data_IF_487384397427
#
_entry.id   IF_487384397427
#
_cell.length_a   1.000
_cell.length_b   1.000
_cell.length_c   1.000
_cell.angle_alpha   90.00
_cell.angle_beta   90.00
_cell.angle_gamma   90.00
#
_symmetry.space_group_name_H-M   'P 1'
#
loop_
_entity.id
_entity.type
_entity.pdbx_description
1 polymer ?
#
# COMPACT_ATOMS: atom_id res chain seq x y z
N UNK A 1 24.50 6.03 -6.77
CA UNK A 1 24.18 5.35 -6.19
C UNK A 1 22.56 4.88 -6.13
N UNK A 2 21.95 3.41 -5.73
CA UNK A 2 21.03 3.37 -6.51
C UNK A 2 19.58 3.74 -5.21
N UNK A 3 18.45 5.03 -5.83
CA UNK A 3 18.04 5.52 -4.37
C UNK A 3 16.82 3.95 -3.85
N UNK A 4 16.75 3.76 -2.41
CA UNK A 4 15.58 3.21 -1.41
C UNK A 4 14.29 3.68 -1.88
N UNK A 5 14.12 2.83 -2.89
CA UNK A 5 12.44 3.02 -3.27
C UNK A 5 11.67 2.05 -3.22
N UNK A 6 10.49 2.50 -2.16
CA UNK A 6 9.58 1.87 -1.61
C UNK A 6 8.58 1.98 -2.33
N UNK A 7 7.91 1.03 -3.06
CA UNK A 7 6.44 1.62 -3.60
C UNK A 7 5.52 0.76 -2.81
N UNK A 8 4.65 1.48 -1.91
CA UNK A 8 3.63 1.07 -1.13
C UNK A 8 2.43 1.30 -1.52
N UNK A 9 1.78 -0.19 -2.64
CA UNK A 9 0.45 0.14 -3.01
C UNK A 9 -0.33 -0.07 -1.86
N UNK A 10 -1.52 0.98 -1.58
CA UNK A 10 -2.14 0.96 -0.93
C UNK A 10 -3.65 0.13 -1.76
N UNK A 11 -3.72 -1.09 -1.93
CA UNK A 11 -5.12 -1.69 -2.01
C UNK A 11 -6.25 -1.43 -0.49
N UNK A 12 -7.10 -0.21 -1.04
CA UNK A 12 -8.01 -0.24 -0.14
C UNK A 12 -7.46 0.18 1.43
N UNK A 13 -6.87 1.42 1.83
CA UNK A 13 -6.81 1.81 3.00
C UNK A 13 -8.66 2.36 3.30
N UNK A 14 -9.39 1.47 2.70
CA UNK A 14 -11.08 1.84 3.21
C UNK A 14 -11.36 0.92 3.60
N UNK A 15 -11.97 1.88 4.81
CA UNK A 15 -12.80 1.00 6.09
C UNK A 15 -14.10 0.53 5.61
N UNK A 16 -13.70 -0.86 5.33
CA UNK A 16 -14.98 -1.58 4.56
C UNK A 16 -15.99 -2.58 5.65
N UNK A 17 -16.67 -1.25 6.32
CA UNK A 17 -17.43 -2.10 7.49
C UNK A 17 -18.86 -0.63 8.00
N UNK A 18 -19.98 -1.73 7.75
CA UNK A 18 -21.08 -1.03 8.12
C UNK A 18 -21.66 -0.44 8.86
N UNK A 19 -21.12 0.86 9.71
CA UNK A 19 -21.64 2.01 10.57
C UNK A 19 -21.09 3.52 9.76
N UNK A 20 -22.11 4.02 9.62
CA UNK A 20 -21.69 5.54 9.58
C UNK A 20 -20.75 6.24 10.84
N UNK A 21 -19.16 6.52 10.44
CA UNK A 21 -19.21 7.57 11.07
C UNK A 21 -18.50 8.73 9.79
N UNK A 22 -18.69 9.70 9.39
CA UNK A 22 -18.37 10.55 8.18
C UNK A 22 -17.25 10.76 8.02
N UNK A 23 -16.13 11.15 6.79
CA UNK A 23 -14.85 11.14 7.07
C UNK A 23 -13.71 11.04 6.95
N UNK A 24 -13.23 10.08 7.50
CA UNK A 24 -12.30 9.24 7.12
C UNK A 24 -12.49 7.69 6.19
N UNK A 25 -11.61 8.45 5.36
CA UNK A 25 -10.90 7.99 3.79
C UNK A 25 -9.98 6.64 4.30
N UNK A 26 -9.50 6.84 5.04
CA UNK A 26 -7.88 6.01 5.36
C UNK A 26 -8.17 5.49 7.17
N UNK A 27 -7.36 4.62 6.98
CA UNK A 27 -7.15 4.06 8.51
C UNK A 27 -6.34 5.21 9.13
N UNK A 28 -5.84 5.51 10.26
CA UNK A 28 -5.52 6.59 11.36
C UNK A 28 -3.81 6.54 11.30
N UNK A 29 -3.62 5.18 11.44
CA UNK A 29 -1.70 5.08 10.84
C UNK A 29 -1.17 5.09 9.56
N UNK A 30 -1.99 5.27 8.61
CA UNK A 30 -1.69 5.28 7.24
C UNK A 30 -0.66 6.67 6.95
N UNK A 31 -1.53 7.75 6.93
CA UNK A 31 -0.95 9.00 6.90
C UNK A 31 0.38 9.43 7.70
N UNK A 32 0.27 9.10 8.99
CA UNK A 32 1.60 9.66 9.80
C UNK A 32 2.71 8.78 9.37
N UNK A 33 2.50 7.58 8.89
CA UNK A 33 3.45 6.37 8.47
C UNK A 33 4.12 6.66 7.27
N UNK A 34 3.12 7.15 6.32
CA UNK A 34 3.45 7.54 4.92
C UNK A 34 4.17 8.61 4.89
N UNK A 35 4.11 9.54 5.86
CA UNK A 35 4.95 11.04 6.23
C UNK A 35 5.94 10.83 6.76
N UNK A 36 6.36 9.45 7.42
CA UNK A 36 7.45 9.36 7.86
C UNK A 36 8.44 8.32 7.10
N UNK A 37 8.16 7.83 5.69
CA UNK A 37 8.59 7.21 5.00
C UNK A 37 9.37 8.11 4.20
N UNK A 38 8.38 8.87 3.70
CA UNK A 38 8.69 10.24 2.94
C UNK A 38 9.90 10.93 2.84
N UNK A 39 9.94 11.52 5.01
CA UNK A 39 10.62 12.12 5.68
C UNK A 39 12.35 11.03 5.51
N UNK A 40 11.86 9.84 5.40
CA UNK A 40 13.19 8.93 5.63
C UNK A 40 13.87 8.71 3.80
N UNK A 41 13.33 9.58 2.99
CA UNK A 41 13.78 9.34 1.44
C UNK A 41 13.06 8.68 0.67
N UNK A 42 11.82 7.29 0.87
CA UNK A 42 11.24 6.89 0.42
C UNK A 42 9.90 7.13 -0.35
N UNK A 43 10.03 6.57 -1.53
CA UNK A 43 8.89 7.13 -2.82
C UNK A 43 7.67 6.32 -1.96
N UNK A 44 6.08 6.84 -2.53
CA UNK A 44 5.25 6.45 -2.52
C UNK A 44 4.30 6.34 -3.62
N UNK A 45 3.77 5.12 -3.86
CA UNK A 45 2.91 4.51 -5.28
C UNK A 45 2.05 3.77 -5.16
N UNK A 46 0.30 3.88 -5.27
CA UNK A 46 -0.41 3.95 -4.96
C UNK A 46 -1.06 2.72 -6.23
N UNK A 47 -1.33 1.63 -6.20
CA UNK A 47 -1.85 0.55 -7.60
C UNK A 47 -3.23 0.40 -6.94
N UNK A 48 -4.23 1.06 -7.72
CA UNK A 48 -5.68 -0.06 -7.16
C UNK A 48 -6.30 -0.33 -8.39
N UNK A 49 -7.49 -1.35 -7.99
CA UNK A 49 -8.10 -2.12 -9.37
C UNK A 49 -9.27 -0.01 -10.01
N UNK A 50 -9.43 0.60 -8.50
CA UNK A 50 -9.72 2.04 -9.01
C UNK A 50 -9.31 2.80 -10.13
N UNK A 51 -9.42 3.60 -10.75
CA UNK A 51 -9.04 4.64 -11.87
C UNK A 51 -8.31 5.12 -11.15
N UNK A 52 -7.09 5.72 -12.16
CA UNK A 52 -6.16 6.88 -11.78
C UNK A 52 -6.97 7.82 -10.78
N UNK A 53 -7.90 8.78 -11.99
CA UNK A 53 -8.77 9.65 -11.36
C UNK A 53 -9.48 9.85 -10.31
N UNK A 54 -9.84 8.02 -10.07
CA UNK A 54 -10.92 7.68 -8.45
C UNK A 54 -9.83 8.22 -7.26
N UNK A 55 -8.36 7.20 -7.70
CA UNK A 55 -7.25 7.16 -6.82
C UNK A 55 -7.25 8.44 -5.79
N UNK A 56 -6.76 9.51 -7.09
CA UNK A 56 -6.74 11.03 -6.85
C UNK A 56 -7.49 12.01 -6.45
N UNK A 57 -8.93 11.52 -6.52
CA UNK A 57 -9.75 12.09 -5.86
C UNK A 57 -9.91 11.68 -4.71
N UNK A 58 -9.69 10.50 -4.24
CA UNK A 58 -9.56 9.79 -2.87
C UNK A 58 -8.52 10.58 -1.96
N UNK A 59 -7.50 11.13 -2.72
CA UNK A 59 -6.22 11.57 -1.72
C UNK A 59 -6.31 13.15 -1.94
N UNK A 60 -6.86 13.83 -2.82
CA UNK A 60 -7.22 15.11 -2.45
C UNK A 60 -8.61 15.77 -1.80
N UNK A 61 -8.87 14.64 -1.74
CA UNK A 61 -10.74 14.95 -1.13
C UNK A 61 -10.73 14.52 0.67
N UNK A 62 -9.32 13.73 1.04
CA UNK A 62 -9.01 13.53 2.51
C UNK A 62 -9.59 14.60 3.86
N UNK A 63 -10.08 14.00 4.69
CA UNK A 63 -10.26 14.72 5.80
C UNK A 63 -9.25 15.14 6.48
N UNK A 64 -7.75 14.78 6.58
CA UNK A 64 -6.37 15.22 7.01
C UNK A 64 -5.75 15.87 6.13
N UNK A 65 -6.34 17.16 5.43
CA UNK A 65 -5.73 17.75 4.69
C UNK A 65 -5.13 17.35 3.22
N UNK A 66 -4.87 17.83 2.36
CA UNK A 66 -4.31 17.96 0.73
C UNK A 66 -3.34 16.92 1.37
N UNK A 67 -3.56 15.17 1.10
CA UNK A 67 -3.00 14.41 0.95
C UNK A 67 -2.38 13.49 -0.78
N UNK A 68 -2.68 14.73 -1.40
CA UNK A 68 -1.88 14.57 -2.39
C UNK A 68 -0.10 14.34 -2.98
N UNK A 69 0.37 15.42 -1.70
CA UNK A 69 1.80 15.48 -1.81
C UNK A 69 2.74 14.23 -1.48
N UNK A 70 1.95 13.17 -0.87
CA UNK A 70 2.14 12.13 -0.08
C UNK A 70 2.20 10.93 -0.81
N UNK A 71 1.60 11.07 -2.04
CA UNK A 71 2.03 9.93 -3.40
C UNK A 71 3.15 10.48 -4.61
N UNK A 72 3.78 9.39 -4.84
CA UNK A 72 4.99 9.98 -6.34
C UNK A 72 4.26 9.73 -7.87
N UNK A 73 2.81 8.68 -7.47
CA UNK A 73 2.65 8.39 -8.74
C UNK A 73 1.44 7.07 -8.37
N UNK A 74 0.13 6.75 -9.21
CA UNK A 74 -0.76 6.19 -8.99
C UNK A 74 -0.43 5.05 -10.49
N UNK A 75 -1.14 4.28 -10.14
CA UNK A 75 -1.35 2.47 -11.24
C UNK A 75 -2.98 2.23 -11.11
N UNK A 76 -3.35 1.74 -12.30
CA UNK A 76 -4.37 1.38 -12.29
C UNK A 76 -4.01 0.00 -13.12
N UNK A 77 -5.29 -1.10 -13.18
CA UNK A 77 -5.43 -1.77 -14.10
C UNK A 77 -5.27 -2.08 -15.33
N UNK A 78 -4.68 -0.66 -16.13
CA UNK A 78 -4.62 -0.33 -17.38
C UNK A 78 -3.20 -0.45 -17.69
N UNK A 79 -2.00 -0.42 -16.71
CA UNK A 79 -1.00 -1.48 -16.44
C UNK A 79 -0.79 -2.87 -16.50
N UNK A 80 -1.64 -3.45 -15.99
CA UNK A 80 -1.71 -4.85 -15.93
C UNK A 80 -2.85 -5.15 -14.93
N UNK A 81 -3.21 -6.32 -15.16
CA UNK A 81 -3.54 -7.50 -13.91
C UNK A 81 -2.88 -7.45 -12.41
N UNK A 82 -2.63 -7.27 -11.15
CA UNK A 82 -2.32 -7.28 -9.94
C UNK A 82 -1.63 -8.73 -9.94
N UNK A 83 -2.06 -9.48 -10.24
CA UNK A 83 -1.78 -10.66 -10.44
C UNK A 83 -0.76 -11.70 -11.57
N UNK A 84 -0.89 -10.90 -12.56
CA UNK A 84 -0.37 -10.84 -13.60
C UNK A 84 0.94 -10.38 -14.38
N UNK A 85 0.87 -9.09 -13.85
CA UNK A 85 2.01 -8.05 -14.55
C UNK A 85 2.73 -7.55 -13.29
N UNK A 86 4.18 -7.90 -13.21
CA UNK A 86 5.08 -7.06 -11.94
C UNK A 86 5.56 -6.39 -12.22
N UNK A 87 6.00 -6.32 -14.04
CA UNK A 87 7.24 -4.93 -14.10
C UNK A 87 7.29 -3.96 -13.51
N UNK A 88 6.44 -3.33 -12.84
CA UNK A 88 6.29 -2.04 -12.02
C UNK A 88 7.13 -2.15 -10.80
N UNK A 89 7.29 -3.34 -9.93
CA UNK A 89 7.89 -3.85 -8.99
C UNK A 89 8.89 -4.43 -9.23
N UNK A 90 10.17 -4.68 -8.49
CA UNK A 90 11.44 -5.18 -8.20
C UNK A 90 11.95 -5.35 -6.90
N UNK A 91 13.24 -5.97 -6.69
CA UNK A 91 13.46 -6.26 -4.85
C UNK A 91 13.91 -5.28 -4.31
N UNK A 92 13.79 -3.96 -5.04
CA UNK A 92 14.01 -2.58 -3.93
C UNK A 92 12.57 -2.11 -3.80
N UNK A 93 11.93 -2.34 -3.72
CA UNK A 93 10.43 -2.09 -3.40
C UNK A 93 9.88 -3.27 -2.55
N UNK A 94 9.08 -2.74 -1.44
CA UNK A 94 7.88 -3.98 -0.49
C UNK A 94 6.68 -3.15 -1.25
N UNK A 95 5.69 -4.48 -1.73
CA UNK A 95 4.56 -4.63 -2.04
C UNK A 95 3.59 -4.97 -0.51
N UNK A 96 3.25 -3.95 -0.24
CA UNK A 96 1.50 -3.67 0.96
C UNK A 96 0.31 -4.50 0.24
N UNK A 97 -0.04 -5.38 0.89
CA UNK A 97 -1.19 -5.95 0.41
C UNK A 97 -2.53 -6.59 1.42
N UNK A 98 -3.51 -6.74 1.55
CA UNK A 98 -4.21 -7.48 2.27
C UNK A 98 -4.79 -8.86 1.46
N UNK A 99 -4.27 -8.89 0.04
CA UNK A 99 -4.70 -10.15 -0.66
C UNK A 99 -3.94 -10.79 -0.81
N UNK A 100 -3.63 -12.09 -0.35
CA UNK A 100 -2.66 -12.90 -0.52
C UNK A 100 -2.04 -13.59 -1.91
N UNK A 101 -3.21 -13.67 -2.62
CA UNK A 101 -3.06 -13.84 -4.18
C UNK A 101 -2.06 -12.75 -4.59
N UNK A 102 -1.97 -11.78 -4.53
CA UNK A 102 -1.15 -10.89 -5.08
C UNK A 102 0.10 -10.37 -4.30
N UNK A 103 0.37 -10.98 -3.13
CA UNK A 103 1.44 -11.37 -2.85
C UNK A 103 1.97 -12.02 -2.91
N UNK A 104 1.60 -13.43 -3.53
CA UNK A 104 2.23 -14.49 -4.39
C UNK A 104 2.93 -14.06 -5.52
N UNK A 105 1.88 -13.70 -6.21
CA UNK A 105 2.53 -12.59 -7.65
C UNK A 105 3.47 -11.89 -7.64
N UNK A 106 3.43 -11.12 -6.32
CA UNK A 106 4.78 -9.76 -6.48
C UNK A 106 5.85 -10.90 -5.64
N UNK A 107 5.72 -11.69 -4.69
CA UNK A 107 7.16 -13.20 -4.77
C UNK A 107 7.61 -13.36 -6.04
N UNK A 108 6.70 -14.16 -6.37
CA UNK A 108 7.36 -15.11 -7.74
C UNK A 108 8.14 -13.76 -8.78
N UNK A 109 7.99 -12.52 -8.37
CA UNK A 109 8.99 -11.28 -9.08
C UNK A 109 9.82 -11.13 -8.13
N UNK A 110 10.31 -11.91 -7.47
CA UNK A 110 11.58 -10.84 -6.75
C UNK A 110 10.62 -9.41 -6.08
N UNK A 111 9.74 -9.42 -5.45
CA UNK A 111 9.65 -7.79 -5.02
C UNK A 111 9.22 -8.33 -3.62
N UNK A 112 9.95 -7.62 -2.62
CA UNK A 112 9.50 -8.14 -0.75
C UNK A 112 7.89 -7.60 -0.61
N UNK A 113 7.39 -8.38 -0.28
CA UNK A 113 6.36 -7.99 0.67
C UNK A 113 5.99 -8.59 2.21
N UNK A 114 4.62 -7.51 2.41
CA UNK A 114 4.02 -8.05 3.65
C UNK A 114 2.93 -8.00 3.61
N UNK A 115 1.76 -8.70 3.97
CA UNK A 115 0.61 -8.61 4.21
C UNK A 115 -0.28 -7.86 4.77
N UNK A 116 -0.57 -7.04 5.06
CA UNK A 116 -1.65 -6.01 5.51
C UNK A 116 -2.86 -6.77 5.95
N UNK A 117 -3.22 -6.93 7.64
CA UNK A 117 -4.44 -6.93 8.09
C UNK A 117 -5.54 -6.43 8.81
N UNK A 118 -6.51 -6.03 8.26
CA UNK A 118 -7.30 -4.70 8.74
C UNK A 118 -8.53 -5.67 8.81
N UNK A 119 -8.77 -5.16 9.90
CA UNK A 119 -10.63 -5.56 10.61
C UNK A 119 -11.71 -5.32 9.05
N UNK A 120 -12.44 -6.52 8.83
CA UNK A 120 -13.10 -6.30 7.47
C UNK A 120 -12.31 -7.17 6.17
N UNK A 121 -10.62 -7.34 6.22
CA UNK A 121 -10.61 -8.31 4.81
C UNK A 121 -10.95 -9.60 5.31
N UNK A 122 -10.84 -10.22 4.03
CA UNK A 122 -10.94 -11.74 4.17
C UNK A 122 -9.80 -12.50 4.97
N UNK A 123 -10.85 -13.42 5.51
CA UNK A 123 -9.51 -14.50 6.14
C UNK A 123 -8.43 -14.83 5.48
N UNK A 124 -6.79 -14.60 5.94
CA UNK A 124 -5.86 -15.19 5.10
C UNK A 124 -6.29 -17.00 5.74
N UNK A 125 -6.11 -17.37 4.94
CA UNK A 125 -5.97 -18.71 4.76
C UNK A 125 -4.73 -19.56 5.55
N UNK A 126 -4.38 -20.66 6.01
CA UNK A 126 -3.93 -21.17 6.46
C UNK A 126 -2.29 -20.69 6.60
N UNK A 127 -1.68 -19.81 5.47
CA UNK A 127 -0.81 -19.46 4.84
C UNK A 127 0.28 -18.46 5.54
N UNK A 128 -0.16 -17.99 6.96
CA UNK A 128 -0.41 -17.30 8.43
C UNK A 128 1.17 -16.71 8.40
N UNK A 129 1.97 -18.21 8.05
CA UNK A 129 3.09 -18.75 8.72
C UNK A 129 4.34 -18.57 7.39
N UNK A 130 3.54 -18.07 6.46
CA UNK A 130 4.43 -17.43 5.21
C UNK A 130 5.19 -15.82 4.77
N UNK A 131 3.89 -15.39 5.25
CA UNK A 131 4.12 -13.82 5.05
C UNK A 131 4.46 -13.22 6.05
N UNK A 132 4.63 -11.92 6.10
CA UNK A 132 5.25 -10.79 7.07
C UNK A 132 3.76 -10.14 7.62
N UNK A 133 3.37 -10.60 8.62
CA UNK A 133 1.86 -9.27 8.70
C UNK A 133 2.08 -8.09 9.35
N UNK A 134 1.43 -7.35 8.96
CA UNK A 134 1.07 -6.42 9.75
C UNK A 134 -0.01 -6.64 9.68
N UNK A 135 -0.56 -5.04 11.39
CA UNK A 135 -1.64 -5.12 11.48
C UNK A 135 -1.91 -3.31 11.75
N UNK A 136 -0.78 -2.99 11.16
CA UNK A 136 -0.61 -0.88 11.32
C UNK A 136 0.50 -0.98 10.46
N UNK A 137 0.77 0.49 9.57
CA UNK A 137 1.67 0.75 9.18
C UNK A 137 3.25 1.33 9.95
N UNK A 138 2.36 1.28 11.08
CA UNK A 138 3.52 2.28 12.00
C UNK A 138 4.66 0.85 12.37
N UNK A 139 4.23 -0.39 12.33
CA UNK A 139 4.86 -1.73 12.19
C UNK A 139 6.01 -1.61 11.53
N UNK A 140 6.57 -1.26 10.22
CA UNK A 140 7.21 -0.83 9.57
C UNK A 140 8.66 -0.42 9.75
N UNK A 141 9.34 -0.86 9.79
CA UNK A 141 10.71 -0.42 10.35
C UNK A 141 11.64 0.14 9.35
N UNK A 142 11.54 1.21 9.06
CA UNK A 142 12.91 1.17 7.32
C UNK A 142 14.39 1.18 7.62
N UNK A 143 14.78 0.55 7.01
CA UNK A 143 16.59 1.01 7.46
C UNK A 143 16.66 2.29 7.18
N UNK A 144 17.55 3.08 8.14
CA UNK A 144 18.08 4.48 8.11
C UNK A 144 18.89 4.29 6.94
N UNK A 145 18.37 5.29 5.95
CA UNK A 145 19.81 5.96 5.22
C UNK A 145 20.65 6.21 5.82
N UNK A 146 22.02 5.40 5.89
CA UNK A 146 23.37 5.98 6.33
C UNK A 146 24.24 6.96 5.12
#
# INVERSE_FOLDING_TARGET
AREPCMAVVLQDARHIGKKRSANRMFFADVVPAVRKWREAGMKVYIYSSGSVEAQKLLFGHSSEGDTFELVDGHFDTKIGHKVEQHWVLNQQHLFLTDVTREASAAEEADVHVAVVVRPGNAGLTDDKTYYSLITSFSELYLPSST
#
